data_IF_994196534978
#
_entry.id   IF_994196534978
#
_cell.length_a   1.000
_cell.length_b   1.000
_cell.length_c   1.000
_cell.angle_alpha   90.00
_cell.angle_beta   90.00
_cell.angle_gamma   90.00
#
_symmetry.space_group_name_H-M   'P 1'
#
loop_
_entity.id
_entity.type
_entity.pdbx_description
1 polymer ?
#
# COMPACT_ATOMS: atom_id res chain seq x y z
N UNK A 1 -28.44 11.15 -26.52
CA UNK A 1 -27.09 11.74 -25.73
C UNK A 1 -28.09 12.00 -24.20
N UNK A 2 -28.77 11.53 -23.75
CA UNK A 2 -29.41 11.57 -22.62
C UNK A 2 -29.06 10.31 -21.40
N UNK A 3 -28.00 9.36 -21.50
CA UNK A 3 -27.34 8.68 -21.06
C UNK A 3 -26.44 9.24 -19.90
N UNK A 4 -25.45 9.72 -20.58
CA UNK A 4 -23.77 10.43 -21.08
C UNK A 4 -23.79 11.82 -19.39
N UNK A 5 -24.95 12.52 -19.09
CA UNK A 5 -25.24 13.52 -18.13
C UNK A 5 -25.52 12.98 -17.16
N UNK A 6 -26.52 11.89 -16.74
CA UNK A 6 -27.02 10.95 -15.84
C UNK A 6 -26.38 10.54 -14.95
N UNK A 7 -25.09 9.56 -15.62
CA UNK A 7 -24.23 9.23 -14.56
C UNK A 7 -23.25 9.79 -14.24
N UNK A 8 -22.66 10.83 -14.79
CA UNK A 8 -21.93 12.29 -14.28
C UNK A 8 -22.72 13.01 -12.88
N UNK A 9 -24.25 12.85 -12.97
CA UNK A 9 -24.62 13.55 -11.47
C UNK A 9 -25.03 12.50 -10.50
N UNK A 10 -24.94 11.43 -10.58
CA UNK A 10 -24.97 10.60 -9.12
C UNK A 10 -24.21 10.46 -8.41
N UNK A 11 -23.38 11.62 -8.61
CA UNK A 11 -22.19 11.85 -7.33
C UNK A 11 -22.00 12.97 -7.38
N UNK A 12 -22.31 13.91 -7.07
CA UNK A 12 -22.54 15.75 -7.23
C UNK A 12 -22.31 15.89 -5.55
N UNK A 13 -21.74 16.01 -4.87
CA UNK A 13 -21.79 16.87 -3.66
C UNK A 13 -23.14 18.06 -3.65
N UNK A 14 -23.62 18.30 -2.29
CA UNK A 14 -24.63 18.69 -2.47
C UNK A 14 -24.55 20.44 -2.79
N UNK A 15 -23.75 20.97 -3.16
CA UNK A 15 -23.32 22.42 -3.30
C UNK A 15 -23.24 23.10 -4.83
N UNK A 16 -23.62 22.15 -5.49
CA UNK A 16 -24.40 22.25 -7.10
C UNK A 16 -25.49 22.59 -7.45
N UNK A 17 -26.02 24.10 -7.10
CA UNK A 17 -27.27 24.17 -7.94
C UNK A 17 -27.10 24.60 -9.95
N UNK A 18 -27.65 23.36 -10.35
CA UNK A 18 -27.90 23.77 -12.01
C UNK A 18 -29.17 25.08 -11.99
N UNK A 19 -28.91 26.26 -12.18
CA UNK A 19 -29.52 27.18 -12.57
C UNK A 19 -30.02 27.51 -13.73
N UNK A 20 -29.77 26.55 -15.08
CA UNK A 20 -30.15 26.48 -16.50
C UNK A 20 -29.63 25.51 -17.11
N UNK A 21 -30.89 24.26 -17.70
CA UNK A 21 -30.31 23.42 -18.22
C UNK A 21 -30.99 23.42 -19.57
N UNK A 22 -30.68 23.67 -20.60
CA UNK A 22 -31.16 23.50 -22.06
C UNK A 22 -31.41 22.02 -22.79
N UNK A 23 -31.94 21.65 -22.31
CA UNK A 23 -32.76 20.19 -22.96
C UNK A 23 -32.36 19.95 -24.38
N UNK A 24 -32.04 20.74 -25.18
CA UNK A 24 -32.33 20.69 -26.88
C UNK A 24 -31.42 20.91 -27.58
N UNK A 25 -30.42 20.06 -28.13
CA UNK A 25 -29.01 20.37 -28.62
C UNK A 25 -28.80 19.97 -30.05
N UNK A 26 -29.63 20.61 -30.98
CA UNK A 26 -29.78 20.21 -32.38
C UNK A 26 -29.12 20.60 -32.96
N UNK A 27 -27.87 21.12 -33.11
CA UNK A 27 -26.34 21.48 -33.67
C UNK A 27 -25.35 20.89 -32.42
N UNK A 28 -25.50 20.20 -31.94
CA UNK A 28 -24.23 19.47 -31.52
C UNK A 28 -23.59 18.78 -32.65
N UNK A 29 -23.01 18.84 -33.94
CA UNK A 29 -22.20 18.19 -34.37
C UNK A 29 -21.72 17.14 -33.46
N UNK A 30 -21.82 16.37 -33.33
CA UNK A 30 -20.81 14.91 -32.82
C UNK A 30 -19.97 15.45 -32.00
N UNK A 31 -19.26 15.30 -30.73
CA UNK A 31 -18.93 15.65 -29.70
C UNK A 31 -17.72 15.53 -30.28
N UNK A 32 -17.03 16.33 -30.85
CA UNK A 32 -15.87 16.35 -31.97
C UNK A 32 -15.02 16.22 -31.25
N UNK A 33 -14.36 15.31 -30.39
CA UNK A 33 -13.40 15.21 -29.78
C UNK A 33 -13.65 16.34 -28.38
N UNK A 34 -13.51 15.87 -27.11
CA UNK A 34 -13.65 16.43 -25.77
C UNK A 34 -11.76 16.91 -25.54
N UNK A 35 -11.23 18.04 -26.39
CA UNK A 35 -9.96 18.06 -26.53
C UNK A 35 -9.83 19.02 -25.89
N UNK A 36 -11.01 19.80 -25.31
CA UNK A 36 -10.96 20.47 -23.69
C UNK A 36 -11.34 20.13 -22.18
N UNK A 37 -10.99 18.65 -22.36
CA UNK A 37 -10.77 17.95 -21.21
C UNK A 37 -9.56 18.77 -20.35
N UNK A 38 -9.64 18.95 -18.99
CA UNK A 38 -8.67 18.94 -18.48
C UNK A 38 -7.69 17.94 -18.30
N UNK A 39 -6.51 17.75 -18.26
CA UNK A 39 -5.70 16.51 -17.95
C UNK A 39 -5.81 16.40 -16.50
N UNK A 40 -6.33 17.46 -15.26
CA UNK A 40 -6.55 17.09 -13.89
C UNK A 40 -7.96 16.16 -14.06
N UNK A 41 -8.75 16.42 -14.41
CA UNK A 41 -10.02 15.55 -14.92
C UNK A 41 -10.04 14.00 -15.30
N UNK A 42 -9.15 13.66 -16.41
CA UNK A 42 -8.75 12.76 -16.57
C UNK A 42 -7.87 12.14 -15.35
N UNK A 43 -7.16 12.73 -14.93
CA UNK A 43 -6.12 12.21 -14.12
C UNK A 43 -6.65 11.65 -12.60
N UNK A 44 -7.71 12.41 -12.42
CA UNK A 44 -8.90 12.19 -11.21
C UNK A 44 -9.67 10.50 -11.59
N UNK A 45 -10.17 10.56 -12.66
CA UNK A 45 -11.13 9.27 -13.29
C UNK A 45 -10.08 7.82 -13.53
N UNK A 46 -8.66 8.16 -14.03
CA UNK A 46 -8.06 7.49 -13.55
C UNK A 46 -6.73 6.70 -12.78
N UNK A 47 -7.48 7.43 -11.61
CA UNK A 47 -6.72 7.08 -10.66
C UNK A 47 -5.82 6.35 -9.94
N UNK A 48 -7.18 5.37 -9.58
CA UNK A 48 -7.64 4.24 -8.63
C UNK A 48 -7.21 2.92 -9.98
N UNK A 49 -7.43 3.09 -11.31
CA UNK A 49 -7.15 1.61 -12.69
C UNK A 49 -5.55 2.40 -12.54
N UNK A 50 -4.58 3.19 -12.45
CA UNK A 50 -3.39 3.44 -12.45
C UNK A 50 -2.80 2.91 -11.00
N UNK A 51 -3.64 3.16 -10.19
CA UNK A 51 -2.91 2.78 -8.59
C UNK A 51 -3.14 1.38 -8.45
N UNK A 52 -4.04 0.85 -9.19
CA UNK A 52 -3.58 -0.71 -9.31
C UNK A 52 -3.06 -1.03 -9.84
N UNK A 53 -2.66 -0.56 -11.23
CA UNK A 53 -1.77 -1.01 -11.90
C UNK A 53 -0.94 0.15 -12.69
N UNK A 54 0.62 0.24 -12.06
CA UNK A 54 1.40 1.13 -12.43
C UNK A 54 1.86 1.10 -14.31
N UNK A 55 2.03 -0.23 -14.62
CA UNK A 55 2.55 -0.12 -15.39
C UNK A 55 1.67 -0.11 -17.05
N UNK A 56 0.16 0.14 -16.43
CA UNK A 56 -0.90 0.11 -17.52
C UNK A 56 -0.28 0.74 -18.77
N UNK A 57 -0.64 0.47 -19.80
CA UNK A 57 0.28 0.99 -20.98
C UNK A 57 -0.39 2.40 -21.70
N UNK A 58 0.14 2.98 -21.85
CA UNK A 58 -0.70 4.80 -22.32
C UNK A 58 -1.24 4.02 -23.74
N UNK A 59 -1.37 2.90 -24.93
CA UNK A 59 -1.99 2.96 -25.65
C UNK A 59 -3.49 2.09 -25.58
N UNK A 60 -3.41 1.47 -24.02
CA UNK A 60 -4.59 0.83 -23.43
C UNK A 60 -5.77 1.77 -22.53
N UNK A 61 -4.82 3.07 -22.24
CA UNK A 61 -5.33 4.30 -21.11
C UNK A 61 -5.81 5.07 -22.19
N UNK A 62 -5.26 4.98 -23.37
CA UNK A 62 -6.26 5.94 -25.08
C UNK A 62 -7.84 5.49 -25.14
N UNK A 63 -7.85 3.92 -25.65
CA UNK A 63 -8.60 2.79 -26.03
C UNK A 63 -9.98 3.52 -24.56
N UNK A 64 -9.39 3.18 -23.23
CA UNK A 64 -10.14 3.36 -22.09
C UNK A 64 -11.03 4.37 -22.17
N UNK A 65 -10.15 5.84 -22.48
CA UNK A 65 -10.47 7.24 -22.58
C UNK A 65 -11.93 7.34 -23.49
N UNK A 66 -11.84 6.78 -24.53
CA UNK A 66 -12.62 6.41 -25.92
C UNK A 66 -14.02 5.40 -25.74
N UNK A 67 -13.52 4.53 -25.12
CA UNK A 67 -14.97 3.63 -24.40
C UNK A 67 -15.59 4.27 -23.25
N UNK A 68 -14.34 4.88 -22.23
CA UNK A 68 -15.39 5.10 -21.00
C UNK A 68 -16.05 6.18 -21.12
N UNK A 69 -15.29 7.07 -21.34
CA UNK A 69 -15.34 9.01 -21.64
C UNK A 69 -15.79 9.23 -22.79
N UNK A 70 -15.99 8.39 -24.08
CA UNK A 70 -15.95 9.49 -25.17
C UNK A 70 -14.83 10.25 -25.78
N UNK A 71 -13.81 10.43 -25.06
CA UNK A 71 -12.97 11.25 -25.04
C UNK A 71 -11.31 10.64 -26.07
N UNK A 72 -11.52 11.35 -27.41
CA UNK A 72 -10.31 11.18 -28.33
C UNK A 72 -9.51 12.10 -27.42
N UNK A 73 -8.04 11.30 -27.20
CA UNK A 73 -7.14 12.16 -25.85
C UNK A 73 -6.05 11.94 -27.09
N UNK A 74 -5.02 13.26 -27.41
CA UNK A 74 -4.21 13.14 -28.08
C UNK A 74 -2.77 11.90 -27.40
N UNK A 75 -2.09 11.16 -27.44
CA UNK A 75 -1.27 10.31 -26.66
C UNK A 75 -0.17 11.37 -25.84
N UNK A 76 0.68 12.11 -26.45
CA UNK A 76 0.73 12.78 -25.40
C UNK A 76 0.28 13.14 -23.98
N UNK A 77 -1.23 13.78 -24.52
CA UNK A 77 -1.96 14.12 -23.57
C UNK A 77 -2.26 12.82 -22.34
N UNK A 78 -2.24 11.84 -22.93
CA UNK A 78 -2.12 10.81 -21.79
C UNK A 78 -0.82 10.49 -21.32
N UNK A 79 0.26 10.17 -21.84
CA UNK A 79 1.53 10.56 -20.99
C UNK A 79 1.40 11.67 -20.07
N UNK A 80 1.30 12.98 -20.39
CA UNK A 80 0.65 14.20 -19.06
C UNK A 80 0.29 13.30 -18.29
N UNK A 81 -0.77 12.77 -17.79
CA UNK A 81 -2.16 12.55 -17.13
C UNK A 81 -1.58 11.16 -16.82
N UNK A 82 -0.65 10.36 -17.13
CA UNK A 82 -0.22 9.31 -16.47
C UNK A 82 0.95 9.55 -15.47
N UNK A 83 1.68 10.45 -16.23
CA UNK A 83 2.94 11.04 -15.39
C UNK A 83 2.68 11.41 -14.02
N UNK A 84 1.43 12.82 -14.31
CA UNK A 84 0.75 13.77 -13.16
C UNK A 84 -0.08 12.24 -12.03
N UNK A 85 -0.45 11.41 -12.46
CA UNK A 85 -1.32 10.40 -11.31
C UNK A 85 0.36 9.55 -10.80
N UNK A 86 1.07 9.59 -11.46
CA UNK A 86 2.12 8.62 -10.41
C UNK A 86 3.50 9.57 -9.95
N UNK A 87 3.12 11.02 -10.10
CA UNK A 87 3.92 12.13 -9.24
C UNK A 87 3.07 12.12 -8.52
N UNK A 88 1.59 12.23 -8.11
CA UNK A 88 0.93 12.64 -7.29
C UNK A 88 0.91 11.33 -6.16
N UNK A 89 0.75 10.14 -6.75
CA UNK A 89 0.96 8.77 -5.90
C UNK A 89 2.36 8.89 -5.12
N UNK A 90 3.63 8.93 -5.73
CA UNK A 90 4.72 9.31 -4.83
C UNK A 90 4.96 10.40 -3.87
N UNK A 91 4.55 11.78 -4.16
CA UNK A 91 4.28 12.58 -2.71
C UNK A 91 3.28 11.76 -1.63
N UNK A 92 2.29 11.38 -2.17
CA UNK A 92 1.12 10.46 -1.25
C UNK A 92 2.00 9.62 0.05
N UNK A 93 2.94 9.08 -0.90
CA UNK A 93 3.63 8.00 -0.13
C UNK A 93 4.78 8.45 0.51
N UNK A 94 5.41 9.41 0.79
CA UNK A 94 6.37 10.57 1.26
C UNK A 94 5.40 10.52 2.96
N UNK A 95 4.59 11.25 2.43
CA UNK A 95 3.31 11.83 3.26
C UNK A 95 2.67 10.80 4.32
N UNK A 96 2.32 10.03 3.86
CA UNK A 96 2.23 8.68 4.78
C UNK A 96 3.52 7.65 5.40
N UNK A 97 4.37 7.71 4.99
CA UNK A 97 5.56 7.36 5.99
C UNK A 97 5.94 8.08 6.70
N UNK A 98 5.51 9.89 6.78
CA UNK A 98 5.76 11.05 8.01
C UNK A 98 4.63 10.36 9.31
N UNK A 99 3.74 9.93 8.46
CA UNK A 99 2.68 9.60 9.76
C UNK A 99 2.66 7.86 10.14
N UNK A 100 3.46 7.32 9.89
CA UNK A 100 4.17 5.94 10.55
C UNK A 100 5.04 6.05 12.39
N UNK A 101 5.24 7.57 12.59
CA UNK A 101 5.37 7.36 14.15
C UNK A 101 4.01 7.99 14.57
N UNK A 102 3.11 8.48 14.20
CA UNK A 102 1.63 8.81 14.59
C UNK A 102 0.97 7.08 14.90
N UNK A 103 1.07 6.42 13.68
CA UNK A 103 0.58 5.44 14.05
C UNK A 103 1.24 4.37 14.54
N UNK A 104 2.49 4.38 15.02
CA UNK A 104 2.64 3.72 15.89
C UNK A 104 2.53 4.07 17.59
N UNK A 105 2.37 4.94 17.73
CA UNK A 105 2.02 5.51 18.83
C UNK A 105 0.07 5.46 19.25
N UNK A 106 -0.38 5.22 18.08
CA UNK A 106 -1.82 5.20 18.26
C UNK A 106 -1.55 3.17 18.58
N UNK A 107 -1.12 2.29 17.65
CA UNK A 107 -1.03 1.08 18.00
C UNK A 107 -0.58 1.01 19.53
N UNK A 108 0.00 1.29 20.07
CA UNK A 108 0.57 1.63 21.45
C UNK A 108 -0.44 1.64 22.53
N UNK A 109 -1.02 2.90 22.05
CA UNK A 109 -2.39 3.64 22.54
C UNK A 109 -3.71 2.76 22.57
N UNK A 110 -4.01 1.96 21.74
CA UNK A 110 -5.46 1.65 21.18
C UNK A 110 -5.25 0.28 21.73
N UNK A 111 -3.51 -0.24 21.19
CA UNK A 111 -3.88 -1.98 22.19
C UNK A 111 -2.27 -1.98 23.10
N UNK A 112 -2.74 -1.92 24.43
CA UNK A 112 -1.50 -2.20 25.14
C UNK A 112 -0.92 -3.30 25.28
N UNK A 113 -0.05 -3.59 25.68
CA UNK A 113 1.01 -4.89 25.27
C UNK A 113 1.23 -4.96 23.91
N UNK A 114 0.99 -4.08 23.25
CA UNK A 114 1.31 -4.10 21.45
C UNK A 114 2.99 -3.61 21.59
N UNK A 115 3.61 -4.47 20.95
CA UNK A 115 5.09 -4.47 20.77
C UNK A 115 5.48 -3.87 19.06
N UNK A 116 5.60 -2.57 19.47
CA UNK A 116 5.87 -2.14 18.05
C UNK A 116 7.60 -1.21 18.34
N UNK A 117 7.83 -1.39 17.34
CA UNK A 117 9.72 -1.18 16.89
C UNK A 117 9.87 0.05 15.76
N UNK A 118 9.74 0.95 15.87
CA UNK A 118 10.15 2.28 14.42
C UNK A 118 11.40 2.48 14.71
N UNK A 119 11.94 2.18 13.66
CA UNK A 119 13.14 2.91 13.32
C UNK A 119 13.64 3.57 12.07
N UNK A 120 13.96 5.40 12.42
CA UNK A 120 14.06 6.13 11.60
C UNK A 120 15.45 6.21 11.15
N UNK A 121 16.38 6.72 10.17
CA UNK A 121 17.54 6.48 10.41
C UNK A 121 18.04 8.10 11.11
N UNK A 122 19.40 7.68 11.51
CA UNK A 122 19.57 8.99 12.02
C UNK A 122 20.46 10.23 11.93
N UNK A 123 21.02 9.78 10.27
CA UNK A 123 21.82 10.27 9.80
C UNK A 123 21.10 11.90 9.18
N UNK A 124 19.94 12.07 9.70
CA UNK A 124 19.22 13.53 9.63
C UNK A 124 20.43 14.87 9.50
N UNK A 125 21.25 14.14 10.25
CA UNK A 125 22.32 15.75 10.52
C UNK A 125 22.72 15.67 9.21
N UNK A 126 23.43 15.23 8.42
CA UNK A 126 23.95 15.67 6.83
C UNK A 126 22.71 15.97 5.81
N UNK A 127 21.86 15.06 5.88
CA UNK A 127 21.16 15.63 4.79
C UNK A 127 19.47 15.89 5.52
N UNK A 128 19.79 16.64 6.99
CA UNK A 128 17.86 16.74 7.61
C UNK A 128 16.88 16.57 6.80
N UNK A 129 17.09 15.04 6.49
CA UNK A 129 15.52 14.36 5.97
C UNK A 129 15.64 12.89 6.85
N UNK A 130 14.59 12.65 8.10
CA UNK A 130 14.01 11.73 8.53
C UNK A 130 13.67 10.53 7.32
N UNK A 131 14.47 9.64 7.28
CA UNK A 131 14.34 8.66 6.35
C UNK A 131 14.09 7.17 6.86
N UNK A 132 12.87 6.30 6.76
CA UNK A 132 12.41 5.40 7.44
C UNK A 132 13.20 4.04 7.26
N UNK A 133 13.68 3.78 8.30
CA UNK A 133 14.72 2.45 8.26
C UNK A 133 14.37 0.68 8.18
N UNK A 134 13.03 0.65 8.84
CA UNK A 134 12.56 -0.30 9.80
C UNK A 134 11.06 -0.14 10.97
N UNK A 135 10.47 -0.70 10.78
CA UNK A 135 9.05 -0.70 11.28
C UNK A 135 8.91 -2.80 11.68
N UNK A 136 8.60 -3.17 13.13
CA UNK A 136 8.24 -4.30 13.98
C UNK A 136 6.56 -4.19 14.58
N UNK A 137 6.37 -5.35 14.02
CA UNK A 137 4.41 -5.20 15.02
C UNK A 137 4.66 -6.57 15.40
N UNK A 138 4.06 -6.15 16.85
CA UNK A 138 3.51 -7.58 17.51
C UNK A 138 2.47 -7.17 18.03
N UNK A 139 0.89 -7.72 18.22
CA UNK A 139 -0.08 -6.86 18.81
C UNK A 139 0.05 -8.16 20.10
N UNK A 140 -0.82 -7.51 21.15
CA UNK A 140 -0.24 -8.75 22.44
C UNK A 140 -1.27 -9.83 22.22
N UNK A 141 -2.92 -9.52 21.76
CA UNK A 141 -3.90 -10.75 21.32
C UNK A 141 -3.23 -11.45 20.55
N UNK A 142 -2.36 -11.47 19.45
CA UNK A 142 -1.45 -12.52 18.83
C UNK A 142 -0.46 -12.98 19.62
N UNK A 143 0.04 -12.06 20.42
CA UNK A 143 1.04 -13.29 21.46
C UNK A 143 0.55 -14.29 22.43
N UNK A 144 -0.59 -13.32 22.71
CA UNK A 144 -1.48 -14.88 23.62
C UNK A 144 -2.16 -15.68 22.87
N UNK A 145 -2.62 -15.33 21.51
CA UNK A 145 -3.06 -16.70 20.79
C UNK A 145 -1.97 -17.91 20.49
N UNK A 146 -1.04 -17.27 20.06
CA UNK A 146 0.56 -18.11 19.90
C UNK A 146 0.72 -18.55 21.39
N UNK A 147 0.48 -18.31 22.52
CA UNK A 147 0.77 -18.87 23.68
C UNK A 147 -0.03 -20.08 24.26
N UNK A 148 -1.45 -19.46 23.83
CA UNK A 148 -2.69 -20.29 24.31
C UNK A 148 -3.29 -21.43 23.63
N UNK A 149 -2.69 -20.99 21.83
CA UNK A 149 -3.70 -21.83 21.44
C UNK A 149 -2.87 -22.20 19.16
N UNK A 150 -1.85 -21.68 19.91
CA UNK A 150 -1.12 -22.26 18.23
C UNK A 150 0.16 -23.40 18.82
N UNK A 151 0.30 -24.06 17.32
CA UNK A 151 1.59 -25.20 17.73
C UNK A 151 2.66 -24.73 17.97
N UNK A 152 3.68 -24.85 18.50
CA UNK A 152 4.90 -24.10 18.52
C UNK A 152 5.88 -24.54 17.65
N UNK A 153 4.69 -24.14 16.12
CA UNK A 153 5.93 -24.48 14.67
C UNK A 153 5.54 -23.09 13.96
N UNK A 154 6.39 -22.45 13.95
CA UNK A 154 6.93 -21.03 13.24
C UNK A 154 7.34 -20.88 11.35
N UNK A 155 6.14 -20.83 11.14
CA UNK A 155 6.68 -20.28 9.47
C UNK A 155 7.08 -19.06 9.34
N UNK A 156 8.35 -18.88 9.09
CA UNK A 156 9.21 -17.44 8.87
C UNK A 156 9.30 -17.31 7.29
N UNK A 157 8.36 -16.51 6.92
CA UNK A 157 8.34 -15.99 5.32
C UNK A 157 9.20 -14.19 5.17
N UNK A 158 9.43 -14.01 3.89
CA UNK A 158 10.37 -12.13 3.41
C UNK A 158 10.16 -12.13 2.13
N UNK A 159 8.77 -11.49 1.87
CA UNK A 159 8.69 -10.92 0.27
C UNK A 159 8.49 -9.47 0.51
N UNK A 160 8.84 -9.61 -1.05
CA UNK A 160 9.29 -8.07 -1.44
C UNK A 160 8.04 -6.96 -2.06
N UNK A 161 7.77 -6.13 -0.89
CA UNK A 161 7.23 -5.08 -1.32
C UNK A 161 7.01 -4.49 -2.84
N UNK A 162 5.66 -4.25 -3.28
CA UNK A 162 5.47 -4.01 -4.58
C UNK A 162 5.44 -2.88 -4.59
N UNK A 163 6.05 -1.83 -5.64
CA UNK A 163 5.54 -0.52 -5.68
C UNK A 163 6.40 0.47 -6.24
N UNK A 164 6.73 1.72 -5.42
CA UNK A 164 7.33 2.93 -5.40
C UNK A 164 8.09 3.18 -4.20
N UNK A 165 7.80 2.31 -3.13
CA UNK A 165 8.35 2.03 -2.06
C UNK A 165 8.93 0.61 -2.19
N UNK A 166 10.44 0.92 -2.37
CA UNK A 166 10.99 -0.40 -2.21
C UNK A 166 11.17 -1.31 -0.58
N UNK A 167 11.33 -2.34 -0.37
CA UNK A 167 11.77 -3.09 0.51
C UNK A 167 11.26 -4.39 0.46
N UNK A 168 11.12 -5.15 1.79
CA UNK A 168 10.40 -6.09 2.20
C UNK A 168 9.74 -6.04 3.52
N UNK A 169 8.60 -7.59 3.43
CA UNK A 169 7.88 -7.79 4.15
C UNK A 169 8.40 -8.75 4.82
N UNK A 170 8.88 -8.85 5.80
CA UNK A 170 9.21 -10.16 6.75
C UNK A 170 7.99 -10.23 7.70
N UNK A 171 7.44 -11.91 7.64
CA UNK A 171 6.47 -12.53 8.67
C UNK A 171 6.73 -13.45 9.56
N UNK A 172 6.33 -13.94 10.44
CA UNK A 172 6.32 -14.71 11.27
C UNK A 172 4.59 -15.18 11.35
N UNK A 173 4.55 -16.39 11.59
CA UNK A 173 2.92 -17.44 11.13
C UNK A 173 2.79 -18.33 11.98
N UNK A 174 2.14 -18.50 12.69
CA UNK A 174 1.78 -20.02 13.32
C UNK A 174 0.50 -20.51 12.84
N UNK A 175 0.30 -22.15 13.37
CA UNK A 175 -0.71 -22.74 12.91
C UNK A 175 -1.27 -23.34 14.01
N UNK A 176 -2.33 -23.32 13.74
CA UNK A 176 -3.60 -23.76 15.31
C UNK A 176 -3.79 -25.19 15.09
N UNK A 177 -4.43 -26.00 16.06
CA UNK A 177 -4.68 -27.05 16.38
C UNK A 177 -5.70 -27.45 14.93
N UNK A 178 -6.03 -26.63 14.54
CA UNK A 178 -7.17 -27.09 12.93
C UNK A 178 -6.32 -26.78 11.42
N UNK A 179 -5.06 -26.87 11.71
CA UNK A 179 -4.05 -26.35 10.21
C UNK A 179 -4.35 -25.06 10.13
N UNK A 180 -5.15 -23.94 10.32
CA UNK A 180 -5.23 -22.73 9.78
C UNK A 180 -4.04 -21.97 9.99
N UNK A 181 -3.58 -20.53 9.70
CA UNK A 181 -2.67 -20.18 9.35
C UNK A 181 -2.24 -18.33 9.84
N UNK A 182 -2.20 -18.21 10.67
CA UNK A 182 -2.43 -16.79 11.62
C UNK A 182 -0.84 -15.97 11.54
N UNK A 183 -0.95 -14.59 11.06
CA UNK A 183 0.17 -14.17 11.49
C UNK A 183 0.45 -13.70 12.73
N UNK A 184 1.68 -14.02 13.48
CA UNK A 184 2.09 -13.40 14.50
C UNK A 184 2.62 -12.10 14.79
N UNK A 185 3.80 -11.94 13.73
CA UNK A 185 4.46 -10.68 13.91
C UNK A 185 4.72 -10.45 12.39
N UNK A 186 4.80 -8.77 12.27
CA UNK A 186 5.51 -8.52 11.09
C UNK A 186 6.96 -7.77 11.05
N UNK A 187 7.64 -7.04 9.95
CA UNK A 187 8.58 -6.34 9.69
C UNK A 187 8.51 -5.19 8.70
N UNK A 188 8.87 -4.35 8.16
CA UNK A 188 8.66 -3.49 6.99
C UNK A 188 10.73 -3.19 7.18
N UNK A 189 11.19 -4.08 6.09
CA UNK A 189 13.04 -3.87 5.99
C UNK A 189 13.54 -3.14 4.91
N UNK A 190 14.53 -2.84 5.00
CA UNK A 190 14.59 -2.22 3.73
C UNK A 190 15.36 -2.88 2.49
N UNK A 191 15.94 -4.27 3.39
CA UNK A 191 16.63 -5.59 2.53
C UNK A 191 16.37 -6.86 3.47
N UNK A 192 16.14 -7.88 2.80
CA UNK A 192 16.97 -9.36 3.03
C UNK A 192 17.60 -9.05 3.32
N UNK A 193 18.52 -9.37 4.74
CA UNK A 193 20.29 -9.60 5.29
C UNK A 193 20.34 -10.14 6.03
N UNK A 194 21.20 -10.94 6.67
CA UNK A 194 21.14 -11.67 7.75
C UNK A 194 20.87 -10.20 9.13
N UNK A 195 21.43 -9.30 8.92
CA UNK A 195 21.34 -7.85 10.26
C UNK A 195 19.78 -8.12 10.36
N UNK A 196 18.89 -7.91 8.77
CA UNK A 196 17.80 -7.88 8.97
C UNK A 196 16.78 -8.83 9.93
N UNK A 197 17.21 -9.87 9.60
CA UNK A 197 16.01 -11.44 9.93
C UNK A 197 17.07 -11.03 11.67
N UNK A 198 18.50 -11.34 11.94
CA UNK A 198 18.74 -11.22 12.99
C UNK A 198 17.59 -10.22 14.10
N UNK A 199 17.40 -9.01 13.56
CA UNK A 199 17.17 -8.35 14.41
C UNK A 199 15.35 -8.61 14.33
N UNK A 200 14.57 -9.10 13.46
CA UNK A 200 13.72 -9.62 13.42
C UNK A 200 12.84 -10.64 14.27
N UNK A 201 14.25 -11.68 14.40
CA UNK A 201 13.68 -12.79 14.86
C UNK A 201 14.52 -12.51 16.65
N UNK A 202 15.19 -11.50 17.04
CA UNK A 202 14.92 -11.60 18.44
C UNK A 202 14.06 -10.24 18.99
N UNK A 203 13.45 -9.75 18.23
CA UNK A 203 12.44 -8.63 18.51
C UNK A 203 11.16 -9.98 18.93
N UNK A 204 10.79 -10.86 17.77
CA UNK A 204 10.10 -12.34 18.12
C UNK A 204 10.40 -13.00 19.11
N UNK A 205 11.47 -13.34 19.51
CA UNK A 205 11.52 -14.04 20.52
C UNK A 205 11.10 -13.11 21.75
N UNK A 206 11.95 -12.14 21.86
CA UNK A 206 11.37 -11.00 22.86
C UNK A 206 10.13 -11.12 23.22
N UNK A 207 9.64 -11.25 21.94
CA UNK A 207 8.00 -10.34 22.05
C UNK A 207 7.07 -11.96 22.56
N UNK A 208 7.23 -13.18 22.14
CA UNK A 208 6.93 -14.31 22.12
C UNK A 208 7.52 -14.58 23.87
N UNK A 209 8.47 -14.17 24.50
CA UNK A 209 9.36 -14.93 25.21
C UNK A 209 9.58 -16.43 25.21
N UNK A 210 9.92 -16.76 23.92
CA UNK A 210 10.76 -17.63 24.04
C UNK A 210 11.85 -17.67 24.72
N UNK A 211 12.21 -18.72 25.27
CA UNK A 211 13.90 -18.81 26.18
C UNK A 211 14.27 -19.61 25.10
N UNK A 212 15.50 -20.24 24.97
CA UNK A 212 16.52 -20.54 24.46
C UNK A 212 16.08 -21.57 23.25
N UNK A 213 14.86 -21.22 22.89
CA UNK A 213 14.10 -22.09 21.64
C UNK A 213 13.90 -23.65 22.18
N UNK A 214 13.54 -23.96 22.71
CA UNK A 214 13.38 -24.90 23.41
C UNK A 214 11.80 -25.19 23.02
N UNK A 215 11.64 -26.14 22.73
CA UNK A 215 10.04 -26.65 22.21
C UNK A 215 9.53 -25.89 20.80
N UNK A 216 10.53 -25.04 20.30
CA UNK A 216 9.68 -24.53 18.54
C UNK A 216 10.58 -24.82 17.69
N UNK A 217 9.47 -24.80 16.79
CA UNK A 217 10.37 -25.38 15.54
C UNK A 217 10.03 -24.19 14.16
N UNK A 218 11.63 -23.76 13.81
CA UNK A 218 10.96 -22.87 12.70
C UNK A 218 10.86 -23.29 11.31
N UNK A 219 10.51 -22.74 10.63
CA UNK A 219 10.48 -23.06 8.87
C UNK A 219 10.63 -22.09 8.50
N UNK A 220 11.42 -22.09 7.16
CA UNK A 220 11.54 -21.10 6.57
C UNK A 220 12.12 -21.51 5.17
N UNK A 221 11.42 -20.63 3.76
CA UNK A 221 11.69 -20.72 2.41
C UNK A 221 13.04 -19.91 2.69
N UNK A 222 14.18 -21.14 2.46
CA UNK A 222 15.50 -21.11 2.52
C UNK A 222 15.72 -20.27 1.24
N UNK A 223 15.34 -18.81 0.69
CA UNK A 223 16.03 -18.09 -0.41
C UNK A 223 17.33 -17.16 0.97
N UNK A 224 18.00 -17.39 0.06
CA UNK A 224 19.71 -16.81 0.21
C UNK A 224 19.61 -16.05 1.26
N UNK A 225 19.83 -16.24 2.83
CA UNK A 225 19.93 -15.21 3.76
C UNK A 225 20.26 -16.03 5.36
N UNK A 226 19.70 -17.52 5.28
CA UNK A 226 19.57 -17.65 6.50
C UNK A 226 20.04 -19.10 6.94
N UNK A 227 21.35 -19.63 6.20
CA UNK A 227 21.58 -20.88 6.27
C UNK A 227 23.00 -20.87 7.03
N UNK A 228 23.23 -19.93 8.21
CA UNK A 228 23.81 -20.03 9.15
C UNK A 228 23.69 -19.74 10.50
N UNK A 229 22.90 -20.66 11.37
CA UNK A 229 22.15 -20.86 12.32
C UNK A 229 22.85 -21.98 13.57
#
# INVERSE_FOLDING_TARGET
>A
MQLCMSNLMKNMLPVLRVKTLKGEHNKCKDPCGNYKVSATTIAFNFKEKLQANPIYKIKEMRVDMKTTLNINAHFEKCKRVKRMILEDMKDSFCDDYKKLVGYANALKGSNPGTDVVLKVSRNALEDRKRKFSRMYICFDALKNGFKNGLRPFNGLDGTFLKGKAKGQLLSAIGQDSMNHFYPISWAIVDRKCKASWVWFLKLLQKSLNINSGEGITFMSDMQKGMGSY
#
